data_IF_147390433646
#
_entry.id   IF_147390433646
#
_cell.length_a   1.000
_cell.length_b   1.000
_cell.length_c   1.000
_cell.angle_alpha   90.00
_cell.angle_beta   90.00
_cell.angle_gamma   90.00
#
_symmetry.space_group_name_H-M   'P 1'
#
loop_
_entity.id
_entity.type
_entity.pdbx_description
1 polymer ?
#
# COMPACT_ATOMS: atom_id res chain seq x y z
N UNK A 1 -12.40 -8.90 7.04
CA UNK A 1 -12.23 -8.02 8.59
C UNK A 1 -13.52 -7.67 9.77
N UNK A 2 -13.54 -9.25 10.22
CA UNK A 2 -14.31 -9.10 11.65
C UNK A 2 -13.26 -9.16 12.11
N UNK A 3 -12.64 -7.95 12.89
CA UNK A 3 -12.05 -7.73 13.90
C UNK A 3 -12.87 -7.48 15.07
N UNK A 4 -13.16 -9.02 15.68
CA UNK A 4 -13.99 -8.97 16.56
C UNK A 4 -13.31 -7.91 17.61
N UNK A 5 -13.35 -6.73 18.21
CA UNK A 5 -12.44 -5.83 19.10
C UNK A 5 -12.75 -6.82 20.38
N UNK A 6 -12.20 -7.86 20.52
CA UNK A 6 -11.73 -8.00 21.61
C UNK A 6 -10.78 -7.77 22.42
N UNK A 7 -10.85 -5.91 23.48
CA UNK A 7 -10.71 -6.18 24.35
C UNK A 7 -8.89 -5.41 24.63
N UNK A 8 -8.98 -4.40 23.63
CA UNK A 8 -7.36 -3.94 24.16
C UNK A 8 -7.54 -3.55 25.39
N UNK A 9 -6.81 -4.06 26.59
CA UNK A 9 -7.00 -3.60 27.80
C UNK A 9 -5.80 -2.71 27.86
N UNK A 10 -6.14 -1.33 28.29
CA UNK A 10 -5.43 -0.38 28.44
C UNK A 10 -5.12 -0.49 29.81
N UNK A 11 -3.75 -0.39 29.97
CA UNK A 11 -3.13 -0.41 31.60
C UNK A 11 -3.61 0.75 32.12
N UNK A 12 -4.51 0.46 33.42
CA UNK A 12 -5.40 1.05 34.10
C UNK A 12 -3.99 2.05 34.58
N UNK A 13 -3.95 3.47 34.03
CA UNK A 13 -3.42 4.58 34.74
C UNK A 13 -4.38 4.86 35.68
N UNK A 14 -3.52 4.83 36.76
CA UNK A 14 -3.91 5.25 38.46
C UNK A 14 -3.46 7.31 37.78
N UNK A 15 -4.38 7.87 37.76
CA UNK A 15 -4.49 8.65 36.94
C UNK A 15 -5.10 9.39 38.24
N UNK A 16 -5.09 10.11 38.76
CA UNK A 16 -6.05 10.93 40.05
C UNK A 16 -7.15 11.60 39.66
N UNK A 17 -8.11 11.89 40.61
CA UNK A 17 -9.54 12.21 39.97
C UNK A 17 -9.15 13.37 39.46
N UNK A 18 -9.62 13.50 38.09
CA UNK A 18 -9.72 14.88 37.49
C UNK A 18 -8.93 15.09 36.20
N UNK A 19 -8.87 14.81 34.88
CA UNK A 19 -8.52 15.18 34.01
C UNK A 19 -8.32 14.90 32.53
N UNK A 20 -9.11 14.90 31.70
CA UNK A 20 -9.42 14.71 31.00
C UNK A 20 -8.69 15.19 29.97
N UNK A 21 -7.49 14.91 28.97
CA UNK A 21 -6.48 15.68 28.54
C UNK A 21 -6.86 16.49 27.36
N UNK A 22 -7.17 17.51 27.82
CA UNK A 22 -7.92 18.99 27.23
C UNK A 22 -6.42 19.26 26.50
N UNK A 23 -6.62 19.81 24.93
CA UNK A 23 -5.83 20.25 24.30
C UNK A 23 -6.05 21.75 25.13
N UNK A 24 -4.60 21.87 25.27
CA UNK A 24 -4.47 23.51 25.90
C UNK A 24 -4.03 24.07 25.09
N UNK A 25 -5.12 24.97 24.95
CA UNK A 25 -4.83 26.55 24.03
C UNK A 25 -3.62 27.03 24.49
N UNK A 26 -2.81 27.48 24.06
CA UNK A 26 -1.70 28.37 24.59
C UNK A 26 -0.73 28.57 25.26
N UNK A 27 0.37 27.76 25.56
CA UNK A 27 1.70 28.59 25.50
C UNK A 27 2.80 27.75 24.81
N UNK A 28 3.18 28.99 24.25
CA UNK A 28 4.31 29.19 23.46
C UNK A 28 5.84 28.72 24.50
N UNK A 29 6.39 27.76 24.05
CA UNK A 29 7.80 26.79 24.24
C UNK A 29 8.53 26.56 23.62
N UNK A 30 9.32 27.60 22.78
CA UNK A 30 10.49 26.91 22.34
C UNK A 30 11.61 26.37 22.90
N UNK A 31 10.92 25.07 23.42
CA UNK A 31 11.92 23.89 23.92
C UNK A 31 12.11 22.99 23.11
N UNK A 32 12.73 22.78 21.98
CA UNK A 32 12.92 22.23 20.85
C UNK A 32 14.46 22.12 21.73
N UNK A 33 14.95 22.36 22.50
CA UNK A 33 16.82 21.58 23.09
C UNK A 33 16.63 20.64 23.50
N UNK A 34 17.02 19.35 21.82
CA UNK A 34 18.20 18.85 21.65
C UNK A 34 18.50 17.84 22.77
N UNK A 35 16.54 17.25 23.52
CA UNK A 35 17.28 15.81 23.92
C UNK A 35 16.92 14.49 23.03
N UNK A 36 17.86 14.02 22.91
CA UNK A 36 17.90 12.41 22.12
C UNK A 36 17.49 12.14 23.58
N UNK A 37 15.63 11.89 23.36
CA UNK A 37 15.29 10.63 24.38
C UNK A 37 15.25 9.74 23.86
N UNK A 38 16.21 8.91 23.91
CA UNK A 38 15.78 7.43 24.03
C UNK A 38 15.07 6.45 24.59
N UNK A 39 13.60 6.40 23.81
CA UNK A 39 12.38 6.24 24.87
C UNK A 39 11.09 7.29 24.74
N UNK A 40 11.34 8.37 24.23
CA UNK A 40 9.87 8.69 24.12
C UNK A 40 9.43 9.17 23.20
N UNK A 41 8.40 8.43 22.82
CA UNK A 41 8.05 8.04 21.53
C UNK A 41 7.14 9.55 21.24
N UNK A 42 7.84 10.27 20.11
CA UNK A 42 7.20 11.74 20.03
C UNK A 42 5.63 11.44 18.96
N UNK A 43 4.76 12.15 19.34
CA UNK A 43 3.63 11.85 18.71
C UNK A 43 3.51 12.59 17.72
N UNK A 44 2.48 11.84 16.59
CA UNK A 44 2.53 11.82 14.91
C UNK A 44 2.62 13.51 14.99
N UNK A 45 2.95 13.70 14.15
CA UNK A 45 2.99 14.76 13.44
C UNK A 45 1.29 15.58 12.83
N UNK A 46 0.41 16.29 13.38
CA UNK A 46 -0.54 16.88 12.59
C UNK A 46 -0.97 17.00 11.37
N UNK A 47 -2.36 16.18 10.83
CA UNK A 47 -2.58 15.94 9.46
C UNK A 47 -2.58 17.38 8.96
N UNK A 48 -2.72 18.80 9.73
CA UNK A 48 -2.45 19.57 8.40
C UNK A 48 -0.95 20.21 8.26
N UNK A 49 -0.17 19.47 8.59
CA UNK A 49 1.02 19.66 8.67
C UNK A 49 2.01 18.88 7.76
N UNK A 50 1.43 17.71 7.26
CA UNK A 50 1.66 16.91 6.24
C UNK A 50 0.44 16.95 4.95
N UNK A 51 1.97 16.87 3.85
CA UNK A 51 1.66 17.02 2.66
C UNK A 51 0.28 15.83 2.24
N UNK A 52 -1.37 16.24 1.84
CA UNK A 52 -1.67 15.13 0.97
C UNK A 52 -1.49 14.77 -0.33
N UNK A 53 -1.06 13.55 -0.97
CA UNK A 53 -1.22 13.04 -1.96
C UNK A 53 -2.08 12.49 -2.40
N UNK A 54 -2.13 13.16 -4.05
CA UNK A 54 -3.36 12.02 -4.56
C UNK A 54 -2.82 11.44 -5.33
N UNK A 55 -3.61 9.96 -5.71
CA UNK A 55 -3.11 8.94 -5.97
C UNK A 55 -2.71 9.27 -7.89
N UNK A 56 -2.45 8.70 -8.20
CA UNK A 56 -1.62 8.55 -10.12
C UNK A 56 -3.11 8.08 -10.51
N UNK A 57 -2.84 6.71 -10.24
CA UNK A 57 -4.59 6.15 -10.43
C UNK A 57 -4.89 5.53 -9.48
N UNK A 58 -6.06 5.07 -9.26
CA UNK A 58 -6.85 4.34 -8.31
C UNK A 58 -8.35 3.41 -9.07
N UNK A 59 -7.77 1.87 -9.07
CA UNK A 59 -8.69 0.98 -10.00
C UNK A 59 -9.15 -0.08 -8.98
N UNK A 60 -10.23 -0.81 -8.97
CA UNK A 60 -10.55 -2.01 -8.67
C UNK A 60 -10.14 -3.24 -8.99
N UNK A 61 -9.14 -3.28 -8.74
CA UNK A 61 -8.26 -4.83 -8.90
C UNK A 61 -8.74 -6.06 -8.60
N UNK A 62 -9.53 -6.35 -7.45
CA UNK A 62 -10.00 -7.50 -7.30
C UNK A 62 -11.70 -7.21 -6.57
N UNK A 63 -12.56 -8.53 -6.70
CA UNK A 63 -13.79 -8.60 -6.16
C UNK A 63 -13.52 -8.36 -4.45
N UNK A 64 -12.84 -9.20 -4.00
CA UNK A 64 -12.63 -9.21 -2.67
C UNK A 64 -11.29 -8.61 -2.16
N UNK A 65 -11.35 -8.04 -0.25
CA UNK A 65 -9.91 -7.50 -0.03
C UNK A 65 -8.65 -8.22 -0.85
N UNK A 66 -7.88 -7.08 -1.00
CA UNK A 66 -5.79 -7.47 -1.17
C UNK A 66 -5.50 -8.02 0.01
N UNK A 67 -4.84 -9.07 -0.45
CA UNK A 67 -3.87 -9.40 0.87
C UNK A 67 -2.85 -9.55 0.80
N UNK A 68 -2.52 -9.16 -1.06
CA UNK A 68 -0.71 -9.28 -1.10
C UNK A 68 -0.40 -8.36 -2.41
N UNK A 69 0.86 -7.76 -2.54
CA UNK A 69 1.18 -6.95 -3.48
C UNK A 69 2.49 -7.09 -3.51
N UNK A 70 2.76 -7.40 -4.89
CA UNK A 70 4.83 -7.94 -5.28
C UNK A 70 4.82 -7.16 -6.25
N UNK A 71 6.12 -6.27 -6.48
CA UNK A 71 6.72 -5.62 -7.10
C UNK A 71 7.71 -6.45 -7.85
N UNK A 72 7.44 -7.02 -9.40
CA UNK A 72 8.68 -7.70 -10.12
C UNK A 72 9.11 -7.17 -10.82
N UNK A 73 10.16 -7.74 -11.47
CA UNK A 73 11.03 -6.68 -12.49
C UNK A 73 10.39 -6.29 -13.93
N UNK A 74 9.73 -7.44 -13.98
CA UNK A 74 8.65 -7.10 -15.49
C UNK A 74 7.43 -7.17 -14.95
N UNK A 75 6.65 -7.35 -13.75
CA UNK A 75 5.17 -7.42 -13.55
C UNK A 75 5.05 -6.72 -11.92
N UNK A 76 3.80 -6.44 -11.80
CA UNK A 76 3.26 -6.27 -10.31
C UNK A 76 2.27 -7.50 -10.01
N UNK A 77 2.02 -8.38 -9.15
CA UNK A 77 1.46 -9.27 -8.81
C UNK A 77 0.72 -9.20 -7.65
N UNK A 78 -0.62 -9.21 -7.97
CA UNK A 78 -1.88 -8.69 -7.16
C UNK A 78 -2.81 -9.73 -6.26
N UNK A 79 -2.89 -10.21 -4.79
CA UNK A 79 -3.43 -11.05 -4.58
C UNK A 79 -4.75 -10.83 -3.93
N UNK A 80 -5.86 -11.55 -3.67
CA UNK A 80 -6.57 -11.19 -3.15
C UNK A 80 -7.12 -12.61 -1.30
N UNK A 81 -8.27 -12.03 -0.64
CA UNK A 81 -8.23 -12.33 0.22
C UNK A 81 -8.74 -14.52 0.12
N UNK A 82 -9.04 -14.31 -0.71
CA UNK A 82 -10.07 -15.48 -2.06
C UNK A 82 -8.73 -16.46 -2.27
N UNK A 83 -7.82 -15.77 -2.37
CA UNK A 83 -6.43 -16.16 -2.82
C UNK A 83 -6.13 -16.21 -4.68
N UNK A 84 -6.96 -15.07 -5.13
CA UNK A 84 -6.84 -14.98 -6.41
C UNK A 84 -6.10 -14.28 -6.73
N UNK A 85 -4.75 -14.47 -7.93
CA UNK A 85 -3.63 -13.82 -7.87
C UNK A 85 -4.02 -13.21 -9.60
N UNK A 86 -3.10 -11.89 -9.65
CA UNK A 86 -3.24 -11.06 -10.87
C UNK A 86 -2.04 -10.79 -11.39
N UNK A 87 -1.62 -10.89 -12.57
CA UNK A 87 -0.19 -10.28 -12.77
C UNK A 87 -0.44 -9.37 -13.92
N UNK A 88 0.09 -7.98 -13.65
CA UNK A 88 0.18 -6.96 -14.20
C UNK A 88 1.45 -6.86 -15.22
N UNK A 89 1.89 -7.14 -16.28
CA UNK A 89 2.78 -7.06 -16.89
C UNK A 89 3.45 -5.55 -16.86
N UNK A 90 4.27 -5.26 -16.99
CA UNK A 90 4.86 -3.62 -16.91
C UNK A 90 4.87 -3.52 -18.66
N UNK A 91 4.53 -2.14 -19.11
CA UNK A 91 5.02 -2.04 -20.16
C UNK A 91 6.73 -2.65 -20.75
N UNK A 92 6.94 -3.28 -21.86
CA UNK A 92 7.59 -3.58 -22.52
C UNK A 92 8.41 -2.29 -23.57
N UNK A 93 9.14 -2.26 -23.06
CA UNK A 93 9.78 -0.40 -24.27
C UNK A 93 10.34 -1.09 -25.56
N UNK A 94 9.80 -2.18 -25.98
CA UNK A 94 10.42 -3.04 -27.47
C UNK A 94 9.34 -2.76 -28.10
N UNK A 95 8.85 -1.89 -28.73
CA UNK A 95 7.80 -1.72 -30.10
C UNK A 95 8.70 -2.72 -31.27
N UNK A 96 7.97 -4.41 -30.99
CA UNK A 96 8.01 -4.88 -32.21
C UNK A 96 6.83 -5.78 -31.92
N UNK A 97 6.32 -5.70 -32.84
CA UNK A 97 4.97 -7.06 -33.09
C UNK A 97 5.96 -8.39 -33.24
N UNK A 98 5.57 -9.16 -32.16
CA UNK A 98 6.27 -10.48 -32.32
C UNK A 98 5.36 -10.80 -33.43
N UNK A 99 6.04 -10.92 -35.04
CA UNK A 99 5.49 -11.42 -35.86
C UNK A 99 4.78 -12.78 -35.94
N UNK A 100 3.82 -12.42 -36.61
CA UNK A 100 2.87 -13.64 -37.38
C UNK A 100 4.21 -14.14 -38.03
N UNK A 101 4.04 -15.63 -37.37
CA UNK A 101 4.90 -16.41 -37.87
C UNK A 101 4.08 -17.00 -38.94
N UNK A 102 3.78 -17.06 -40.41
CA UNK A 102 3.11 -17.23 -41.55
C UNK A 102 4.08 -18.54 -41.91
N UNK A 103 3.24 -19.54 -41.50
CA UNK A 103 4.21 -20.61 -41.98
C UNK A 103 3.76 -20.89 -43.39
N UNK A 104 5.05 -20.75 -44.29
CA UNK A 104 4.30 -20.98 -45.73
C UNK A 104 3.98 -22.57 -45.62
N UNK A 105 2.54 -22.54 -46.24
CA UNK A 105 1.77 -23.98 -46.75
C UNK A 105 2.63 -24.45 -47.74
N UNK A 106 3.84 -25.68 -47.95
CA UNK A 106 4.37 -26.24 -48.74
C UNK A 106 3.08 -26.87 -49.58
N UNK A 107 2.62 -26.42 -50.75
CA UNK A 107 1.80 -27.51 -51.79
C UNK A 107 3.14 -28.67 -52.24
N UNK A 108 2.69 -29.78 -51.68
CA UNK A 108 2.96 -30.95 -52.66
C UNK A 108 2.20 -31.32 -53.89
N UNK A 109 3.15 -30.80 -54.82
CA UNK A 109 2.99 -30.81 -56.43
C UNK A 109 3.31 -32.57 -56.52
N UNK A 110 1.84 -33.33 -56.57
CA UNK A 110 2.33 -34.48 -57.12
C UNK A 110 1.43 -34.98 -58.29
N UNK A 111 2.46 -34.81 -59.61
CA UNK A 111 2.13 -35.03 -60.88
C UNK A 111 2.71 -36.31 -61.01
N UNK A 112 1.56 -37.38 -60.86
CA UNK A 112 1.67 -38.23 -62.18
C UNK A 112 0.23 -38.67 -62.50
#
# INVERSE_FOLDING_TARGET
WDLVMDEIVVPVRRCAPGGSPTYSTSSQSSCVDNVNSVGLLQSAPSRRDVPKLSPVVAHRVHAEPLSGLIFAKDSIITCSHEGHLKIWTRPCRTNSPAGNSDVPHESLNNNE
#
